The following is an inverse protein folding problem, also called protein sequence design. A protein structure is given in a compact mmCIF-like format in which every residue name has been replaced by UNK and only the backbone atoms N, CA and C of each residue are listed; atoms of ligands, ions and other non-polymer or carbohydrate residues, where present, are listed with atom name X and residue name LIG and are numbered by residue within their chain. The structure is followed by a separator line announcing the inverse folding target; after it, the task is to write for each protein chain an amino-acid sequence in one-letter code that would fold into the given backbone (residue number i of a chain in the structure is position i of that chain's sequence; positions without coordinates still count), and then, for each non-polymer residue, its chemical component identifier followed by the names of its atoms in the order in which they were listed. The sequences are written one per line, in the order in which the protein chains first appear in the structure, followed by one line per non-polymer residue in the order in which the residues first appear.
data_IF_378910470938
#
_entry.id   IF_378910470938
#
_cell.length_a   1.000
_cell.length_b   1.000
_cell.length_c   1.000
_cell.angle_alpha   90.00
_cell.angle_beta   90.00
_cell.angle_gamma   90.00
#
_symmetry.space_group_name_H-M   'P 1'
#
loop_
_entity.id
_entity.type
_entity.pdbx_description
1 polymer ?
#
# COMPACT_ATOMS: atom_id res chain seq x y z
N UNK A 1 14.17 -12.40 35.43
CA UNK A 1 12.97 -12.22 34.52
C UNK A 1 12.87 -10.60 33.99
N UNK A 2 12.96 -10.61 32.76
CA UNK A 2 11.82 -10.02 31.94
C UNK A 2 12.48 -9.45 30.31
N UNK A 3 12.88 -10.52 29.47
CA UNK A 3 13.26 -10.15 28.55
C UNK A 3 11.90 -10.60 27.08
N UNK A 4 11.01 -11.55 27.56
CA UNK A 4 9.85 -12.67 26.79
C UNK A 4 8.65 -11.40 27.07
N UNK A 5 8.68 -10.25 27.57
CA UNK A 5 7.52 -9.70 27.79
C UNK A 5 7.91 -8.54 27.00
N UNK A 6 9.27 -7.84 26.63
CA UNK A 6 9.98 -6.71 25.75
C UNK A 6 9.70 -7.75 24.44
N UNK A 7 10.12 -8.88 24.17
CA UNK A 7 9.90 -9.18 22.39
C UNK A 7 8.37 -9.52 22.18
N UNK A 8 7.19 -9.63 23.26
CA UNK A 8 6.31 -10.09 22.80
C UNK A 8 5.41 -8.80 22.49
N UNK A 9 5.76 -7.49 23.23
CA UNK A 9 5.46 -6.18 23.02
C UNK A 9 6.19 -5.21 21.38
N UNK A 10 6.85 -5.80 21.42
CA UNK A 10 7.63 -5.51 20.28
C UNK A 10 6.92 -6.27 18.75
N UNK A 11 6.54 -7.28 18.79
CA UNK A 11 5.57 -8.07 17.93
C UNK A 11 4.51 -7.82 17.73
N UNK A 12 4.11 -7.20 18.70
CA UNK A 12 2.61 -6.09 18.75
C UNK A 12 2.19 -4.86 18.23
N UNK A 13 3.26 -4.48 18.16
CA UNK A 13 4.02 -3.42 17.75
C UNK A 13 3.94 -3.11 16.20
N UNK A 14 4.67 -4.40 15.64
CA UNK A 14 5.42 -4.72 14.42
C UNK A 14 3.80 -5.04 13.73
N UNK A 15 2.80 -6.23 14.16
CA UNK A 15 1.72 -6.35 13.72
C UNK A 15 0.85 -5.53 13.66
N UNK A 16 0.64 -4.35 14.24
CA UNK A 16 -0.16 -3.09 14.56
C UNK A 16 0.47 -2.39 12.98
N UNK A 17 1.73 -2.00 12.75
CA UNK A 17 1.91 -1.29 11.80
C UNK A 17 1.83 -2.30 10.26
N UNK A 18 1.67 -3.90 10.47
CA UNK A 18 1.54 -4.57 9.00
C UNK A 18 0.41 -4.28 8.85
N UNK A 19 -0.57 -4.07 9.89
CA UNK A 19 -2.25 -3.75 9.50
C UNK A 19 -2.57 -2.67 8.73
N UNK A 20 -1.83 -1.67 9.33
CA UNK A 20 -2.19 -0.45 9.01
C UNK A 20 -0.90 -0.45 7.16
N UNK A 21 -0.04 -0.73 6.81
CA UNK A 21 0.62 -0.46 5.61
C UNK A 21 -0.49 -1.97 4.94
N UNK A 22 -0.93 -3.08 5.13
CA UNK A 22 -2.37 -3.55 4.26
C UNK A 22 -3.23 -2.69 3.83
N UNK A 23 -4.26 -2.07 4.96
CA UNK A 23 -4.64 -0.81 4.73
C UNK A 23 -4.51 0.38 4.00
N UNK A 24 -3.23 0.83 3.75
CA UNK A 24 -2.68 1.37 2.50
C UNK A 24 -3.15 0.88 0.93
N UNK A 25 -2.21 -0.46 1.34
CA UNK A 25 -2.38 -0.79 -0.02
C UNK A 25 -3.82 -1.05 -0.42
N UNK A 26 -4.36 -1.36 -0.28
CA UNK A 26 -6.29 -1.89 -0.20
C UNK A 26 -6.84 -0.75 -1.03
N UNK A 27 -6.47 0.86 -0.25
CA UNK A 27 -6.95 1.89 -0.50
C UNK A 27 -5.99 2.52 -1.94
N UNK A 28 -4.98 2.13 -1.85
CA UNK A 28 -4.44 2.29 -3.01
C UNK A 28 -4.90 1.83 -4.55
N UNK A 29 -4.88 0.71 -3.96
CA UNK A 29 -5.30 -0.28 -5.37
C UNK A 29 -7.17 0.31 -5.66
N UNK A 30 -7.84 0.23 -4.86
CA UNK A 30 -8.77 0.99 -4.97
C UNK A 30 -8.94 2.26 -5.51
N UNK A 31 -7.66 3.02 -5.54
CA UNK A 31 -7.94 5.06 -5.94
C UNK A 31 -7.39 4.04 -7.78
N UNK A 32 -6.26 3.24 -7.96
CA UNK A 32 -5.56 2.67 -9.29
C UNK A 32 -7.29 2.73 -10.02
N UNK A 33 -7.76 1.50 -9.31
CA UNK A 33 -9.18 0.90 -10.46
C UNK A 33 -10.38 2.01 -10.40
N UNK A 34 -10.28 3.05 -9.61
CA UNK A 34 -11.54 4.09 -10.04
C UNK A 34 -10.17 5.08 -10.94
N UNK A 35 -9.40 5.20 -10.89
CA UNK A 35 -8.39 6.04 -11.85
C UNK A 35 -8.34 5.79 -13.45
N UNK A 36 -8.17 4.32 -13.58
CA UNK A 36 -8.19 3.50 -14.93
C UNK A 36 -9.64 3.53 -15.02
N UNK A 37 -11.04 2.98 -14.77
CA UNK A 37 -12.06 3.59 -15.17
C UNK A 37 -12.62 4.75 -15.80
N UNK A 38 -11.81 6.47 -14.53
CA UNK A 38 -12.35 7.04 -14.96
C UNK A 38 -10.91 7.60 -16.38
N UNK A 39 -9.84 7.17 -16.78
CA UNK A 39 -9.18 7.30 -18.07
C UNK A 39 -9.93 6.64 -18.89
N UNK A 40 -10.14 4.92 -19.09
CA UNK A 40 -11.11 4.53 -20.11
C UNK A 40 -12.25 5.60 -20.01
N UNK A 41 -13.53 5.73 -19.38
CA UNK A 41 -14.24 6.83 -19.72
C UNK A 41 -13.68 7.73 -20.35
N UNK A 42 -13.00 8.22 -19.95
CA UNK A 42 -12.50 9.89 -20.67
C UNK A 42 -11.86 9.77 -22.02
N UNK A 43 -11.27 8.76 -22.45
CA UNK A 43 -10.90 7.88 -23.61
C UNK A 43 -11.64 7.58 -24.69
N UNK A 44 -12.75 6.73 -24.32
CA UNK A 44 -13.89 6.60 -25.08
C UNK A 44 -14.93 7.71 -25.54
N UNK A 45 -15.41 8.82 -24.76
CA UNK A 45 -16.15 10.21 -24.77
C UNK A 45 -15.16 11.21 -25.57
N UNK A 46 -14.03 10.78 -25.61
CA UNK A 46 -13.05 11.45 -26.93
C UNK A 46 -12.19 13.03 -25.90
N UNK A 47 -11.95 12.61 -24.58
CA UNK A 47 -11.86 13.99 -23.72
C UNK A 47 -10.03 13.35 -23.85
N UNK A 48 -9.53 14.85 -23.54
CA UNK A 48 -7.45 14.47 -23.32
C UNK A 48 -7.97 13.61 -21.72
N UNK A 49 -6.88 12.81 -21.33
CA UNK A 49 -6.77 11.71 -20.98
C UNK A 49 -5.45 12.58 -20.26
N UNK A 50 -4.32 12.85 -20.68
CA UNK A 50 -3.05 13.18 -20.30
C UNK A 50 -2.61 13.07 -18.79
N UNK A 51 -3.79 14.10 -18.04
CA UNK A 51 -3.81 14.49 -16.62
C UNK A 51 -4.23 13.22 -15.96
N UNK A 52 -5.68 12.72 -16.45
CA UNK A 52 -5.52 11.35 -15.94
C UNK A 52 -4.70 10.47 -15.65
N UNK A 53 -4.22 10.05 -16.74
CA UNK A 53 -2.99 9.23 -17.02
C UNK A 53 -1.38 9.30 -15.99
N UNK A 54 -1.92 10.85 -15.92
CA UNK A 54 -0.43 11.46 -14.94
C UNK A 54 -0.68 10.94 -13.64
N UNK A 55 -2.08 11.39 -12.92
CA UNK A 55 -2.62 10.88 -11.91
C UNK A 55 -2.22 9.35 -11.31
N UNK A 56 -2.75 8.54 -12.58
CA UNK A 56 -2.78 7.47 -12.35
C UNK A 56 -1.42 6.67 -12.03
N UNK A 57 -0.19 7.34 -12.53
CA UNK A 57 1.31 6.68 -12.73
C UNK A 57 1.52 6.88 -10.80
N UNK A 58 1.45 8.39 -10.36
CA UNK A 58 1.52 8.80 -9.21
C UNK A 58 0.80 7.83 -8.22
N UNK A 59 -0.72 7.06 -8.60
CA UNK A 59 -0.80 6.36 -7.72
C UNK A 59 -0.33 4.58 -7.51
N UNK A 60 0.20 4.40 -8.67
CA UNK A 60 1.14 3.24 -8.98
C UNK A 60 1.92 3.36 -8.56
N UNK A 61 3.04 4.62 -8.22
CA UNK A 61 4.01 4.86 -7.76
C UNK A 61 3.94 4.69 -6.32
N UNK A 62 3.28 5.30 -5.77
CA UNK A 62 2.69 5.37 -4.37
C UNK A 62 2.36 4.06 -4.00
N UNK A 63 1.59 3.11 -4.66
CA UNK A 63 1.17 1.97 -4.14
C UNK A 63 2.73 0.39 -4.07
N UNK A 64 3.27 1.21 -4.81
CA UNK A 64 4.73 0.95 -4.98
C UNK A 64 5.75 0.82 -3.60
N UNK A 65 5.82 2.15 -3.02
CA UNK A 65 6.44 1.67 -2.47
C UNK A 65 5.44 1.88 -0.83
N UNK A 66 4.05 1.67 -0.74
CA UNK A 66 3.45 0.83 0.23
C UNK A 66 3.53 -0.60 0.09
N UNK A 67 3.40 -1.04 -0.86
CA UNK A 67 3.91 -2.60 -1.03
C UNK A 67 5.19 -2.76 -0.69
N UNK A 68 6.34 -2.08 -1.13
CA UNK A 68 8.27 -2.33 -0.42
C UNK A 68 7.86 -2.35 1.21
N UNK A 69 7.00 -1.10 1.83
CA UNK A 69 7.01 -1.31 2.98
C UNK A 69 6.58 -2.09 4.04
N UNK A 70 4.81 -2.55 3.48
CA UNK A 70 4.31 -3.78 3.75
C UNK A 70 5.58 -5.07 3.78
N UNK A 71 6.55 -5.77 2.59
CA UNK A 71 7.20 -6.54 2.56
C UNK A 71 7.96 -6.11 3.38
N UNK A 72 8.93 -5.44 3.78
CA UNK A 72 9.41 -5.01 4.99
C UNK A 72 9.17 -5.90 6.00
N UNK A 73 7.63 -5.40 6.57
CA UNK A 73 7.41 -5.48 7.48
C UNK A 73 7.22 -7.58 7.78
N UNK A 74 6.94 -7.54 6.85
CA UNK A 74 6.69 -9.20 6.53
C UNK A 74 8.05 -9.54 7.07
N UNK A 75 9.06 -9.12 6.56
CA UNK A 75 10.02 -9.98 6.77
C UNK A 75 10.54 -9.86 8.16
N UNK A 76 10.52 -8.80 8.51
CA UNK A 76 10.81 -8.51 10.14
C UNK A 76 10.11 -9.29 11.35
N UNK A 77 8.75 -9.82 10.53
CA UNK A 77 8.19 -10.71 11.26
C UNK A 77 8.63 -12.33 11.23
N UNK A 78 9.15 -12.56 10.07
CA UNK A 78 9.34 -14.23 9.67
C UNK A 78 10.67 -14.07 10.25
N UNK A 79 12.13 -13.27 10.40
CA UNK A 79 13.03 -13.41 10.81
C UNK A 79 13.07 -13.15 12.42
N UNK A 80 11.25 -12.82 13.45
CA UNK A 80 11.70 -12.46 14.45
C UNK A 80 10.74 -13.95 15.47
N UNK A 81 11.16 -14.77 14.21
CA UNK A 81 10.10 -16.50 14.43
C UNK A 81 11.66 -17.18 15.52
#
# INVERSE_FOLDING_TARGET
MNNAASSAIDREIVLQHLELANKHVAEGQKRIDAQLALVARLARDGHDTAQAQSLLRQFEETLALQLETRDRIVQELGESR
#
